data_IF_718891943723
#
_entry.id   IF_718891943723
#
_cell.length_a   1.000
_cell.length_b   1.000
_cell.length_c   1.000
_cell.angle_alpha   90.00
_cell.angle_beta   90.00
_cell.angle_gamma   90.00
#
_symmetry.space_group_name_H-M   'P 1'
#
loop_
_entity.id
_entity.type
_entity.pdbx_description
1 polymer ?
#
# COMPACT_ATOMS: atom_id res chain seq x y z
N UNK A 1 39.03 -22.16 31.80
CA UNK A 1 38.84 -22.31 30.56
C UNK A 1 37.40 -22.96 30.25
N UNK A 2 36.65 -22.09 30.42
CA UNK A 2 35.13 -23.13 29.75
C UNK A 2 33.81 -22.25 29.11
N UNK A 3 33.84 -22.40 27.80
CA UNK A 3 32.34 -22.22 28.13
C UNK A 3 31.64 -21.02 27.68
N UNK A 4 31.68 -20.19 26.84
CA UNK A 4 30.60 -19.33 26.25
C UNK A 4 29.54 -20.09 25.87
N UNK A 5 28.75 -20.46 25.83
CA UNK A 5 27.25 -20.83 25.32
C UNK A 5 26.59 -19.77 24.00
N UNK A 6 27.16 -20.44 23.17
CA UNK A 6 26.49 -19.76 21.91
C UNK A 6 24.84 -19.90 22.34
N UNK A 7 24.30 -18.81 22.73
CA UNK A 7 22.89 -18.49 22.36
C UNK A 7 22.44 -19.03 21.00
N UNK A 8 22.05 -19.91 20.65
CA UNK A 8 21.67 -20.32 19.20
C UNK A 8 20.74 -19.48 18.86
N UNK A 9 21.20 -18.33 18.08
CA UNK A 9 20.20 -17.40 17.45
C UNK A 9 19.00 -18.38 16.96
N UNK A 10 17.72 -18.58 17.05
CA UNK A 10 17.33 -18.98 16.74
C UNK A 10 17.02 -18.15 15.14
N UNK A 11 17.33 -19.17 13.78
CA UNK A 11 17.25 -18.87 12.94
C UNK A 11 16.55 -18.00 12.08
N UNK A 12 16.71 -16.72 11.74
CA UNK A 12 15.07 -16.56 11.25
C UNK A 12 14.86 -16.88 10.50
N UNK A 13 14.21 -17.89 9.66
CA UNK A 13 14.35 -18.15 8.49
C UNK A 13 12.92 -17.87 7.64
N UNK A 14 13.44 -16.87 6.12
CA UNK A 14 12.45 -16.44 5.68
C UNK A 14 11.46 -17.10 4.97
N UNK A 15 10.24 -16.93 4.58
CA UNK A 15 9.33 -17.74 3.87
C UNK A 15 8.79 -16.50 2.78
N UNK A 16 8.64 -17.94 1.65
CA UNK A 16 8.30 -16.60 0.29
C UNK A 16 6.68 -16.19 0.60
N UNK A 17 7.03 -14.97 -0.20
CA UNK A 17 6.30 -13.62 -0.14
C UNK A 17 5.42 -13.76 -1.75
N UNK A 18 4.09 -13.43 -1.76
CA UNK A 18 3.80 -13.13 -3.34
C UNK A 18 2.51 -12.15 -2.86
N UNK A 19 2.98 -11.17 -3.39
CA UNK A 19 1.42 -9.96 -3.24
C UNK A 19 0.25 -10.26 -3.69
N UNK A 20 -0.49 -10.68 -3.11
CA UNK A 20 -2.14 -10.76 -3.72
C UNK A 20 -3.16 -10.23 -3.02
N UNK A 21 -3.58 -8.66 -3.87
CA UNK A 21 -4.59 -8.48 -2.93
C UNK A 21 -6.36 -8.72 -3.45
N UNK A 22 -6.91 -9.37 -2.85
CA UNK A 22 -8.11 -9.70 -2.70
C UNK A 22 -9.49 -8.60 -3.53
N UNK A 23 -9.65 -9.38 -4.50
CA UNK A 23 -11.14 -8.83 -5.73
C UNK A 23 -11.66 -8.40 -5.12
N UNK A 24 -12.06 -8.38 -4.17
CA UNK A 24 -13.38 -7.90 -3.06
C UNK A 24 -12.54 -6.54 -2.30
N UNK A 25 -11.59 -6.73 -2.46
CA UNK A 25 -10.23 -5.71 -1.89
C UNK A 25 -10.35 -4.38 -2.86
N UNK A 26 -10.31 -4.85 -3.97
CA UNK A 26 -10.22 -3.58 -4.97
C UNK A 26 -11.92 -3.14 -5.37
N UNK A 27 -12.69 -4.09 -5.32
CA UNK A 27 -14.11 -3.52 -5.34
C UNK A 27 -14.38 -2.84 -4.55
N UNK A 28 -13.89 -2.76 -3.14
CA UNK A 28 -14.18 -1.88 -2.18
C UNK A 28 -13.87 -0.76 -2.37
N UNK A 29 -12.11 -0.72 -2.85
CA UNK A 29 -11.49 0.76 -2.95
C UNK A 29 -12.66 1.30 -4.11
N UNK A 30 -13.03 0.68 -5.40
CA UNK A 30 -13.60 1.53 -6.51
C UNK A 30 -14.67 2.34 -6.08
N UNK A 31 -15.57 0.98 -5.00
CA UNK A 31 -17.22 1.95 -4.45
C UNK A 31 -16.61 2.94 -3.74
N UNK A 32 -15.69 3.15 -2.59
CA UNK A 32 -15.03 3.98 -1.84
C UNK A 32 -14.96 5.47 -2.87
N UNK A 33 -14.02 5.42 -3.74
CA UNK A 33 -13.53 6.31 -5.11
C UNK A 33 -15.00 6.94 -5.48
N UNK A 34 -15.82 5.92 -5.92
CA UNK A 34 -17.40 6.59 -6.44
C UNK A 34 -18.12 7.23 -5.60
N UNK A 35 -18.15 7.09 -4.31
CA UNK A 35 -18.57 7.47 -3.07
C UNK A 35 -18.02 8.84 -2.57
N UNK A 36 -17.23 9.44 -2.85
CA UNK A 36 -16.60 10.23 -2.27
C UNK A 36 -17.30 12.13 -2.41
N UNK A 37 -17.19 12.22 -0.82
CA UNK A 37 -18.30 13.28 -0.27
C UNK A 37 -16.64 14.59 -0.99
N UNK A 38 -17.09 15.51 -1.81
CA UNK A 38 -16.36 16.48 -1.78
C UNK A 38 -16.64 17.95 -0.71
N UNK A 39 -15.54 18.24 -0.14
CA UNK A 39 -15.64 19.44 0.53
C UNK A 39 -15.53 20.64 -0.40
N UNK A 40 -15.84 21.81 -0.09
CA UNK A 40 -16.09 23.53 -0.77
C UNK A 40 -14.37 23.78 -0.51
N UNK A 41 -14.22 24.59 -1.24
CA UNK A 41 -12.70 24.81 -1.66
C UNK A 41 -13.08 26.47 -1.47
N UNK A 42 -12.29 27.74 -1.11
CA UNK A 42 -12.42 28.98 -1.09
C UNK A 42 -12.04 29.44 -2.55
N UNK A 43 -12.57 30.37 -3.72
CA UNK A 43 -11.60 30.68 -4.29
C UNK A 43 -10.62 30.85 -4.63
N UNK A 44 -9.57 30.51 -5.74
CA UNK A 44 -8.02 30.61 -5.50
C UNK A 44 -7.02 30.54 -4.28
N UNK A 45 -7.97 29.55 -3.72
CA UNK A 45 -6.89 28.75 -2.31
C UNK A 45 -6.20 28.02 -3.22
N UNK A 46 -6.19 27.23 -4.29
CA UNK A 46 -5.34 26.39 -4.45
C UNK A 46 -4.50 25.23 -3.33
N UNK A 47 -3.72 25.32 -3.25
CA UNK A 47 -2.66 25.13 -2.13
C UNK A 47 -2.64 25.58 -0.62
N UNK A 48 -2.70 26.49 -0.88
CA UNK A 48 -2.65 27.31 0.58
C UNK A 48 -3.13 26.92 1.89
N UNK A 49 -4.19 25.78 1.71
CA UNK A 49 -4.60 25.76 2.81
C UNK A 49 -4.55 23.84 3.04
N UNK A 50 -3.25 23.33 2.44
CA UNK A 50 -3.48 22.04 2.34
C UNK A 50 -3.58 21.80 0.77
N UNK A 51 -4.22 19.95 0.29
CA UNK A 51 -4.41 19.41 -0.59
C UNK A 51 -5.36 20.16 -1.74
N UNK A 52 -4.93 21.13 -2.96
CA UNK A 52 -6.27 21.30 -3.78
C UNK A 52 -7.42 20.16 -3.98
N UNK A 53 -8.34 21.02 -4.24
CA UNK A 53 -9.47 19.89 -4.24
C UNK A 53 -9.64 19.48 -5.52
N UNK A 54 -9.08 20.34 -6.32
CA UNK A 54 -9.34 20.15 -8.24
C UNK A 54 -8.02 19.78 -8.24
N UNK A 55 -6.77 19.12 -7.70
CA UNK A 55 -5.96 17.88 -7.70
C UNK A 55 -6.40 16.59 -7.21
N UNK A 56 -7.00 16.69 -6.25
CA UNK A 56 -8.24 15.42 -5.50
C UNK A 56 -8.97 14.84 -6.54
N UNK A 57 -9.11 15.68 -6.56
CA UNK A 57 -10.35 15.41 -7.84
C UNK A 57 -10.04 14.32 -8.93
N UNK A 58 -8.74 15.13 -9.64
CA UNK A 58 -7.77 14.31 -10.49
C UNK A 58 -7.60 13.31 -10.08
N UNK A 59 -6.71 13.17 -8.71
CA UNK A 59 -6.07 11.98 -8.31
C UNK A 59 -7.33 11.02 -8.26
N UNK A 60 -8.48 11.02 -7.66
CA UNK A 60 -9.57 10.31 -7.36
C UNK A 60 -9.82 9.31 -8.92
N UNK A 61 -10.06 10.64 -9.88
CA UNK A 61 -10.57 9.76 -11.32
C UNK A 61 -9.80 9.30 -12.14
N UNK A 62 -8.20 9.12 -11.62
CA UNK A 62 -6.91 8.87 -12.03
C UNK A 62 -7.23 7.13 -11.40
N UNK A 63 -6.95 7.08 -9.69
CA UNK A 63 -7.14 5.84 -9.40
C UNK A 63 -8.47 5.24 -9.36
N UNK A 64 -9.65 5.88 -10.17
CA UNK A 64 -10.87 4.79 -10.33
C UNK A 64 -10.57 4.37 -11.82
N UNK A 65 -10.59 4.84 -12.93
CA UNK A 65 -9.94 5.22 -13.89
C UNK A 65 -9.41 4.29 -14.88
N UNK A 66 -8.35 4.65 -14.24
CA UNK A 66 -6.94 4.42 -14.99
C UNK A 66 -5.73 3.79 -14.56
N UNK A 67 -5.66 3.37 -13.06
CA UNK A 67 -5.03 2.62 -12.72
C UNK A 67 -5.05 1.40 -12.33
N UNK A 68 -3.89 0.60 -12.79
CA UNK A 68 -4.36 -0.96 -13.36
C UNK A 68 -3.58 -1.28 -11.90
N UNK A 69 -4.21 -1.78 -10.94
CA UNK A 69 -3.95 -2.80 -9.72
C UNK A 69 -2.92 -4.18 -10.47
N UNK A 70 -3.46 -4.74 -10.86
CA UNK A 70 -3.18 -5.88 -11.58
C UNK A 70 -1.98 -6.03 -12.19
N UNK A 71 -1.28 -4.73 -13.14
CA UNK A 71 -0.29 -4.59 -13.94
C UNK A 71 0.94 -4.62 -12.28
N UNK A 72 0.42 -3.58 -11.83
CA UNK A 72 1.66 -3.20 -10.56
C UNK A 72 1.60 -4.54 -9.35
N UNK A 73 0.43 -5.50 -9.35
CA UNK A 73 0.83 -6.58 -8.72
C UNK A 73 1.87 -7.23 -8.56
N UNK A 74 1.55 -7.59 -10.56
CA UNK A 74 2.47 -8.26 -11.03
C UNK A 74 3.55 -7.80 -11.18
N UNK A 75 4.09 -6.43 -11.39
CA UNK A 75 5.24 -5.91 -11.33
C UNK A 75 6.10 -5.53 -10.13
N UNK A 76 4.95 -5.66 -9.00
CA UNK A 76 6.29 -5.73 -7.69
C UNK A 76 6.76 -7.52 -7.50
N UNK A 77 5.26 -8.39 -8.04
CA UNK A 77 5.83 -9.74 -7.23
C UNK A 77 6.71 -10.27 -8.48
N UNK A 78 7.42 -9.54 -9.91
CA UNK A 78 8.55 -9.50 -10.35
C UNK A 78 10.00 -10.35 -9.86
N UNK A 79 10.04 -9.74 -8.74
CA UNK A 79 11.37 -10.01 -7.85
C UNK A 79 10.65 -10.76 -7.08
N UNK A 80 11.77 -11.62 -6.28
CA UNK A 80 11.59 -12.75 -4.91
C UNK A 80 11.38 -11.72 -3.63
N UNK A 81 10.40 -11.74 -3.32
CA UNK A 81 10.14 -11.93 -2.04
C UNK A 81 9.52 -12.70 -0.56
N UNK A 82 9.64 -12.04 0.44
CA UNK A 82 10.02 -12.81 1.78
C UNK A 82 9.69 -11.94 2.53
N UNK A 83 8.56 -12.95 3.63
CA UNK A 83 8.44 -12.09 5.40
C UNK A 83 9.32 -13.37 6.34
N UNK A 84 9.59 -12.63 7.43
CA UNK A 84 10.06 -13.01 8.63
C UNK A 84 9.90 -12.78 9.79
N UNK A 85 9.88 -13.29 11.06
CA UNK A 85 9.47 -13.33 12.17
C UNK A 85 10.13 -12.35 12.70
N UNK A 86 9.94 -10.61 13.00
CA UNK A 86 11.12 -10.26 14.00
C UNK A 86 10.51 -9.76 14.97
N UNK A 87 11.53 -9.80 16.68
CA UNK A 87 10.58 -9.04 17.32
C UNK A 87 9.27 -9.69 17.41
N UNK A 88 8.08 -10.61 16.99
CA UNK A 88 7.13 -10.91 17.44
C UNK A 88 5.84 -10.24 16.19
N UNK A 89 6.66 -9.62 15.47
CA UNK A 89 6.27 -8.95 14.14
C UNK A 89 6.21 -10.42 12.75
#
# INVERSE_FOLDING_TARGET
MAGLGRRGAVGVTPRPFTLRVPDETLADLRRRLEGVRWPDEAPGSGWIHGTSLAYMKELVAYWRDRYDWRAHETRLNAWPQFTAPVGGI
#
